data_IF_841907917099
#
_entry.id   IF_841907917099
#
_cell.length_a   1.000
_cell.length_b   1.000
_cell.length_c   1.000
_cell.angle_alpha   90.00
_cell.angle_beta   90.00
_cell.angle_gamma   90.00
#
_symmetry.space_group_name_H-M   'P 1'
#
loop_
_entity.id
_entity.type
_entity.pdbx_description
1 polymer ?
#
# COMPACT_ATOMS: atom_id res chain seq x y z
N UNK A 22 -7.92 7.11 9.89
CA UNK A 22 -7.75 8.47 10.49
C UNK A 22 -8.06 9.61 9.51
N UNK A 23 -7.06 10.47 9.27
CA UNK A 23 -7.16 11.66 8.37
C UNK A 23 -5.82 12.38 8.24
N UNK A 24 -5.53 12.91 7.06
CA UNK A 24 -4.30 13.71 6.80
C UNK A 24 -4.58 14.96 5.99
N UNK A 25 -3.66 15.40 5.10
CA UNK A 25 -2.26 14.96 4.92
C UNK A 25 -1.55 15.52 3.63
N UNK A 26 -2.36 15.94 2.64
CA UNK A 26 -1.90 16.50 1.32
C UNK A 26 -1.47 15.46 0.25
N UNK A 27 -1.81 15.65 -1.04
CA UNK A 27 -2.43 16.87 -1.61
C UNK A 27 -3.90 17.12 -1.15
N UNK A 28 -4.93 17.01 -1.99
CA UNK A 28 -4.89 16.90 -3.44
C UNK A 28 -5.61 18.16 -3.96
N UNK A 29 -6.41 18.02 -5.02
CA UNK A 29 -7.60 18.86 -5.24
C UNK A 29 -8.63 17.84 -5.73
N UNK A 30 -9.87 17.83 -5.21
CA UNK A 30 -11.12 18.40 -5.62
C UNK A 30 -11.14 19.03 -7.00
N UNK A 31 -11.81 18.33 -7.91
CA UNK A 31 -12.26 18.87 -9.21
C UNK A 31 -13.45 18.07 -9.73
N UNK A 32 -14.38 18.78 -10.38
CA UNK A 32 -15.64 18.18 -10.81
C UNK A 32 -15.41 17.21 -11.97
N UNK A 33 -16.15 16.12 -11.96
CA UNK A 33 -15.89 14.98 -12.84
C UNK A 33 -16.00 15.31 -14.33
N UNK A 34 -16.79 16.34 -14.65
CA UNK A 34 -16.97 16.78 -16.03
C UNK A 34 -15.77 17.56 -16.57
N UNK A 35 -14.91 18.03 -15.67
CA UNK A 35 -13.85 18.97 -16.03
C UNK A 35 -12.67 18.33 -16.75
N UNK A 36 -12.06 17.34 -16.11
CA UNK A 36 -10.81 16.74 -16.57
C UNK A 36 -10.87 16.20 -17.99
N UNK A 37 -9.69 16.05 -18.59
CA UNK A 37 -9.57 15.41 -19.90
C UNK A 37 -8.29 14.57 -20.02
N UNK A 38 -8.14 13.88 -21.14
CA UNK A 38 -7.00 13.01 -21.42
C UNK A 38 -5.67 13.66 -21.04
N UNK A 39 -4.77 12.85 -20.47
CA UNK A 39 -3.46 13.29 -19.97
C UNK A 39 -3.51 13.96 -18.61
N UNK A 40 -4.69 14.37 -18.18
CA UNK A 40 -4.89 14.92 -16.83
C UNK A 40 -4.59 13.87 -15.77
N UNK A 41 -4.61 14.28 -14.51
CA UNK A 41 -4.29 13.34 -13.44
C UNK A 41 -5.44 13.24 -12.47
N UNK A 42 -5.68 12.04 -11.95
CA UNK A 42 -6.83 11.79 -11.07
C UNK A 42 -6.60 10.64 -10.08
N UNK A 43 -7.13 10.82 -8.87
CA UNK A 43 -7.06 9.81 -7.82
C UNK A 43 -8.28 8.93 -7.91
N UNK A 44 -8.07 7.67 -8.24
CA UNK A 44 -9.13 6.69 -8.38
C UNK A 44 -8.80 5.56 -7.43
N UNK A 45 -9.77 5.18 -6.60
CA UNK A 45 -9.61 4.14 -5.58
C UNK A 45 -8.34 4.40 -4.76
N UNK A 46 -8.15 5.67 -4.38
CA UNK A 46 -6.96 6.15 -3.66
C UNK A 46 -5.62 5.79 -4.34
N UNK A 47 -5.56 6.04 -5.65
CA UNK A 47 -4.34 5.80 -6.42
C UNK A 47 -4.29 6.86 -7.51
N UNK A 48 -3.13 7.54 -7.68
CA UNK A 48 -3.01 8.60 -8.68
C UNK A 48 -2.86 8.05 -10.09
N UNK A 49 -3.63 8.57 -11.04
CA UNK A 49 -3.61 8.04 -12.38
C UNK A 49 -3.57 9.14 -13.39
N UNK A 50 -2.95 8.84 -14.54
CA UNK A 50 -2.99 9.71 -15.68
C UNK A 50 -4.25 9.33 -16.46
N UNK A 51 -4.97 10.31 -17.01
CA UNK A 51 -6.18 10.03 -17.78
C UNK A 51 -5.82 9.58 -19.19
N UNK A 52 -6.26 8.40 -19.56
CA UNK A 52 -5.95 7.83 -20.86
C UNK A 52 -7.12 7.98 -21.82
N UNK A 53 -8.31 7.62 -21.35
CA UNK A 53 -9.54 7.78 -22.13
C UNK A 53 -10.64 8.33 -21.24
N UNK A 54 -11.56 9.07 -21.83
CA UNK A 54 -12.72 9.59 -21.11
C UNK A 54 -13.93 9.63 -22.05
N UNK A 55 -15.12 9.47 -21.48
CA UNK A 55 -16.38 9.48 -22.23
C UNK A 55 -17.45 10.23 -21.45
N UNK A 56 -18.64 10.32 -22.03
CA UNK A 56 -19.80 10.90 -21.35
C UNK A 56 -21.11 10.29 -21.86
N UNK A 57 -21.61 9.30 -21.12
CA UNK A 57 -22.88 8.65 -21.39
C UNK A 57 -24.01 9.54 -20.87
N UNK A 58 -25.25 9.25 -21.25
CA UNK A 58 -26.38 10.07 -20.82
C UNK A 58 -27.01 9.64 -19.48
N UNK A 59 -27.19 8.32 -19.29
CA UNK A 59 -28.10 7.76 -18.28
C UNK A 59 -28.22 8.57 -17.00
N UNK A 60 -29.49 8.73 -16.65
CA UNK A 60 -30.13 10.03 -16.50
C UNK A 60 -31.30 10.13 -15.56
N UNK A 61 -32.53 10.42 -16.01
CA UNK A 61 -32.93 11.34 -17.06
C UNK A 61 -32.40 12.77 -16.88
N UNK A 62 -33.10 13.70 -17.55
CA UNK A 62 -32.65 15.07 -17.75
C UNK A 62 -32.32 15.77 -16.44
N UNK A 63 -31.28 16.61 -16.48
CA UNK A 63 -30.43 16.74 -17.67
C UNK A 63 -29.07 16.19 -17.29
N UNK A 64 -28.81 14.93 -17.65
CA UNK A 64 -27.69 14.21 -17.03
C UNK A 64 -26.71 13.50 -17.95
N UNK A 65 -25.53 13.22 -17.39
CA UNK A 65 -24.42 12.53 -18.06
C UNK A 65 -23.45 11.90 -17.05
N UNK A 66 -22.85 10.78 -17.45
CA UNK A 66 -21.88 10.09 -16.63
C UNK A 66 -20.51 10.10 -17.29
N UNK A 67 -19.53 10.65 -16.58
CA UNK A 67 -18.13 10.64 -17.03
C UNK A 67 -17.49 9.29 -16.74
N UNK A 68 -17.07 8.62 -17.81
CA UNK A 68 -16.36 7.37 -17.67
C UNK A 68 -14.88 7.60 -17.97
N UNK A 69 -14.08 7.58 -16.91
CA UNK A 69 -12.65 7.88 -17.02
C UNK A 69 -11.84 6.58 -17.04
N UNK A 70 -11.13 6.35 -18.15
CA UNK A 70 -10.17 5.25 -18.22
C UNK A 70 -8.79 5.85 -17.99
N UNK A 71 -8.15 5.45 -16.91
CA UNK A 71 -6.90 6.08 -16.49
C UNK A 71 -5.86 5.11 -15.95
N UNK A 72 -4.63 5.28 -16.41
CA UNK A 72 -3.52 4.43 -16.01
C UNK A 72 -2.87 5.08 -14.80
N UNK A 73 -2.55 4.28 -13.77
CA UNK A 73 -1.89 4.82 -12.59
C UNK A 73 -0.46 5.23 -12.91
N UNK A 74 -0.04 6.33 -12.30
CA UNK A 74 1.22 6.97 -12.69
C UNK A 74 2.47 6.23 -12.18
N UNK A 75 2.25 5.11 -11.51
CA UNK A 75 3.35 4.27 -11.03
C UNK A 75 3.39 2.93 -11.73
N UNK A 76 2.63 1.96 -11.21
CA UNK A 76 2.60 0.61 -11.76
C UNK A 76 2.04 0.62 -13.18
N UNK A 77 0.97 1.38 -13.38
CA UNK A 77 0.30 1.41 -14.66
C UNK A 77 -1.09 0.88 -14.49
N UNK A 78 -1.18 -0.38 -14.04
CA UNK A 78 -2.43 -1.08 -13.77
C UNK A 78 -3.66 -0.21 -14.05
N UNK A 79 -4.19 -0.33 -15.27
CA UNK A 79 -5.27 0.52 -15.76
C UNK A 79 -6.45 0.58 -14.79
N UNK A 80 -6.88 1.81 -14.49
CA UNK A 80 -8.06 2.02 -13.65
C UNK A 80 -9.19 2.66 -14.43
N UNK A 81 -10.41 2.29 -14.05
CA UNK A 81 -11.61 2.88 -14.61
C UNK A 81 -12.37 3.62 -13.50
N UNK A 82 -13.30 4.49 -13.91
CA UNK A 82 -14.20 5.16 -12.99
C UNK A 82 -15.44 5.64 -13.72
N UNK A 83 -16.59 5.46 -13.07
CA UNK A 83 -17.85 5.92 -13.59
C UNK A 83 -18.45 6.77 -12.50
N UNK A 84 -18.54 8.07 -12.75
CA UNK A 84 -19.21 8.97 -11.82
C UNK A 84 -20.18 9.87 -12.57
N UNK A 85 -21.23 10.35 -11.88
CA UNK A 85 -21.94 11.50 -12.41
C UNK A 85 -20.95 12.51 -12.98
N UNK A 86 -21.33 13.16 -14.07
CA UNK A 86 -20.50 14.20 -14.66
C UNK A 86 -20.28 15.34 -13.68
N UNK A 87 -21.33 15.69 -12.93
CA UNK A 87 -21.25 16.75 -11.94
C UNK A 87 -20.28 16.40 -10.83
N UNK A 88 -20.38 15.15 -10.38
CA UNK A 88 -19.57 14.57 -9.30
C UNK A 88 -18.15 15.13 -9.29
N UNK A 89 -17.59 15.29 -8.10
CA UNK A 89 -16.25 15.83 -7.98
C UNK A 89 -15.28 14.72 -7.65
N UNK A 90 -14.35 14.47 -8.57
CA UNK A 90 -13.29 13.47 -8.32
C UNK A 90 -12.00 14.15 -7.88
N UNK A 91 -11.28 13.51 -6.96
CA UNK A 91 -10.06 14.09 -6.42
C UNK A 91 -8.89 13.97 -7.38
N UNK A 92 -8.21 15.09 -7.59
CA UNK A 92 -7.13 15.22 -8.56
C UNK A 92 -5.82 15.45 -7.81
N UNK A 93 -4.80 14.64 -8.11
CA UNK A 93 -3.49 14.80 -7.50
C UNK A 93 -2.60 15.82 -8.21
N UNK A 94 -1.64 16.36 -7.49
CA UNK A 94 -0.59 17.16 -8.09
C UNK A 94 0.54 16.24 -8.51
N UNK A 95 1.26 16.61 -9.56
CA UNK A 95 2.45 15.87 -9.96
C UNK A 95 3.64 16.81 -10.19
N UNK A 96 4.61 16.69 -9.30
CA UNK A 96 5.89 17.36 -9.47
C UNK A 96 6.76 16.43 -10.30
N UNK A 97 7.28 16.97 -11.39
CA UNK A 97 8.28 16.26 -12.19
C UNK A 97 9.63 16.94 -11.98
N UNK A 98 10.52 16.24 -11.29
CA UNK A 98 11.79 16.81 -10.86
C UNK A 98 12.97 16.06 -11.43
N UNK A 99 13.82 16.76 -12.18
CA UNK A 99 14.95 16.13 -12.83
C UNK A 99 16.25 16.26 -12.04
N UNK A 100 16.44 15.34 -11.10
CA UNK A 100 17.65 15.30 -10.27
C UNK A 100 18.75 14.45 -10.91
N UNK A 101 20.01 14.85 -10.68
CA UNK A 101 21.18 14.13 -11.20
C UNK A 101 21.48 12.88 -10.37
N UNK A 102 21.72 11.75 -11.02
CA UNK A 102 22.15 10.54 -10.33
C UNK A 102 23.55 10.74 -9.79
N UNK A 103 23.86 10.03 -8.71
CA UNK A 103 25.21 10.04 -8.13
C UNK A 103 25.77 8.62 -8.08
N UNK A 104 25.19 7.78 -7.23
CA UNK A 104 25.63 6.41 -7.03
C UNK A 104 24.41 5.54 -6.76
N UNK A 105 24.56 4.22 -6.87
CA UNK A 105 23.43 3.30 -6.73
C UNK A 105 22.91 3.09 -5.28
N UNK A 106 23.50 2.23 -4.45
CA UNK A 106 24.76 1.54 -4.66
C UNK A 106 24.69 0.07 -5.15
N UNK A 107 23.86 -0.82 -4.58
CA UNK A 107 22.84 -0.65 -3.50
C UNK A 107 21.59 0.10 -4.01
N UNK A 108 20.55 0.48 -3.25
CA UNK A 108 20.48 0.94 -1.88
C UNK A 108 21.04 2.32 -1.64
N UNK A 109 20.48 3.45 -2.15
CA UNK A 109 19.48 3.59 -3.22
C UNK A 109 19.15 5.06 -3.56
N UNK A 110 19.93 5.54 -4.51
CA UNK A 110 19.46 6.05 -5.80
C UNK A 110 20.32 7.04 -6.58
N UNK A 111 20.88 8.09 -5.97
CA UNK A 111 20.82 8.37 -4.54
C UNK A 111 20.33 9.78 -4.15
N UNK A 112 19.86 10.63 -5.05
CA UNK A 112 20.44 10.96 -6.33
C UNK A 112 21.69 11.80 -6.01
N UNK A 113 21.82 12.96 -6.67
CA UNK A 113 22.16 14.24 -6.05
C UNK A 113 21.09 15.21 -6.55
N UNK A 114 21.33 16.52 -6.49
CA UNK A 114 20.31 17.49 -6.90
C UNK A 114 20.83 18.55 -7.85
N UNK A 115 20.17 19.70 -7.79
CA UNK A 115 20.55 20.85 -8.60
C UNK A 115 21.80 21.62 -8.12
N UNK A 116 21.74 22.60 -7.21
CA UNK A 116 21.37 22.54 -5.79
C UNK A 116 22.22 21.61 -4.93
N UNK A 117 21.57 20.52 -4.54
CA UNK A 117 21.38 20.20 -3.13
C UNK A 117 22.05 19.06 -2.42
N UNK A 118 21.23 18.13 -1.91
CA UNK A 118 21.66 17.29 -0.79
C UNK A 118 21.97 15.75 -0.96
N UNK A 119 21.20 14.88 -1.65
CA UNK A 119 19.79 14.47 -1.53
C UNK A 119 19.43 13.76 -2.86
N UNK A 120 18.77 12.60 -2.84
CA UNK A 120 18.03 12.05 -1.70
C UNK A 120 18.80 11.03 -0.85
N UNK A 121 18.04 10.31 -0.04
CA UNK A 121 18.48 9.11 0.66
C UNK A 121 17.46 8.08 0.19
N UNK A 122 16.25 8.54 -0.09
CA UNK A 122 15.14 7.71 -0.56
C UNK A 122 15.27 7.39 -2.05
N UNK A 123 14.14 7.01 -2.67
CA UNK A 123 14.05 6.51 -4.08
C UNK A 123 14.80 5.19 -4.27
N UNK A 124 14.26 4.30 -5.12
CA UNK A 124 14.86 2.98 -5.29
C UNK A 124 14.79 2.41 -6.70
N UNK A 125 13.90 2.96 -7.51
CA UNK A 125 13.51 2.33 -8.79
C UNK A 125 14.46 2.46 -9.99
N UNK A 126 15.38 1.51 -10.12
CA UNK A 126 15.49 0.60 -11.24
C UNK A 126 14.16 0.25 -11.94
N UNK A 127 13.32 -0.55 -11.30
CA UNK A 127 12.16 -1.17 -11.95
C UNK A 127 12.41 -2.48 -12.73
N UNK A 128 12.19 -2.61 -14.03
CA UNK A 128 12.97 -2.07 -15.13
C UNK A 128 13.61 -3.37 -15.68
N UNK A 129 13.99 -3.51 -16.95
CA UNK A 129 13.95 -2.50 -18.01
C UNK A 129 14.69 -1.22 -17.62
N UNK A 130 13.97 -0.20 -17.16
CA UNK A 130 14.60 0.98 -16.58
C UNK A 130 15.70 0.63 -15.61
N UNK A 131 15.52 -0.48 -14.89
CA UNK A 131 16.52 -0.95 -13.93
C UNK A 131 17.90 -1.01 -14.53
N UNK A 132 17.90 -1.46 -15.77
CA UNK A 132 18.86 -2.37 -16.32
C UNK A 132 19.87 -1.57 -17.08
N UNK A 133 19.39 -1.03 -18.19
CA UNK A 133 19.42 0.37 -18.50
C UNK A 133 20.10 1.28 -17.45
N UNK A 134 19.40 1.58 -16.36
CA UNK A 134 19.93 2.52 -15.40
C UNK A 134 21.27 2.04 -14.91
N UNK A 135 21.34 0.80 -14.44
CA UNK A 135 22.59 0.26 -13.92
C UNK A 135 23.65 0.19 -15.03
N UNK A 136 23.19 0.00 -16.26
CA UNK A 136 24.10 -0.35 -17.33
C UNK A 136 24.48 0.75 -18.31
N UNK A 137 23.97 2.00 -18.27
CA UNK A 137 24.48 3.13 -17.47
C UNK A 137 25.98 2.90 -17.28
N UNK A 138 26.51 2.75 -16.07
CA UNK A 138 26.45 3.67 -14.95
C UNK A 138 27.87 3.39 -14.53
N UNK A 139 27.99 2.17 -14.03
CA UNK A 139 28.85 1.09 -14.47
C UNK A 139 29.56 1.15 -15.83
N UNK A 140 29.08 1.93 -16.78
CA UNK A 140 29.87 2.17 -17.99
C UNK A 140 30.66 3.40 -17.69
N UNK A 141 29.89 4.44 -17.38
CA UNK A 141 30.37 5.76 -17.15
C UNK A 141 29.39 6.84 -16.82
N UNK A 142 29.14 7.67 -17.83
CA UNK A 142 28.22 8.79 -17.84
C UNK A 142 27.47 9.19 -16.55
N UNK A 143 27.53 10.48 -16.24
CA UNK A 143 26.71 11.10 -15.19
C UNK A 143 25.31 11.35 -15.75
N UNK A 144 24.30 10.80 -15.06
CA UNK A 144 22.95 10.72 -15.61
C UNK A 144 21.94 11.61 -14.93
N UNK A 145 20.93 12.03 -15.70
CA UNK A 145 19.79 12.81 -15.21
C UNK A 145 18.57 11.91 -15.03
N UNK A 146 18.05 11.85 -13.81
CA UNK A 146 16.88 11.02 -13.53
C UNK A 146 15.73 11.78 -12.89
N UNK A 147 14.65 11.92 -13.66
CA UNK A 147 13.45 12.57 -13.17
C UNK A 147 12.73 11.62 -12.23
N UNK A 148 12.10 12.20 -11.21
CA UNK A 148 11.29 11.44 -10.25
C UNK A 148 9.89 12.05 -10.15
N UNK A 149 8.89 11.19 -10.03
CA UNK A 149 7.50 11.66 -9.94
C UNK A 149 6.92 11.54 -8.54
N UNK A 150 6.03 12.48 -8.22
CA UNK A 150 5.55 12.69 -6.86
C UNK A 150 4.06 12.45 -6.72
N UNK A 151 3.70 11.34 -6.10
CA UNK A 151 2.30 11.03 -5.85
C UNK A 151 1.95 11.22 -4.38
N UNK A 152 1.31 12.35 -4.09
CA UNK A 152 0.98 12.77 -2.72
C UNK A 152 2.22 12.68 -1.83
N UNK A 153 2.52 11.45 -1.38
CA UNK A 153 3.66 11.16 -0.54
C UNK A 153 4.67 10.29 -1.25
N UNK A 154 4.25 9.09 -1.64
CA UNK A 154 5.15 8.10 -2.23
C UNK A 154 5.60 8.49 -3.65
N UNK A 155 6.88 8.23 -3.94
CA UNK A 155 7.51 8.73 -5.16
C UNK A 155 8.23 7.61 -5.92
N UNK A 156 8.90 7.97 -7.02
CA UNK A 156 9.73 7.04 -7.79
C UNK A 156 10.28 7.68 -9.06
N UNK A 157 11.30 7.04 -9.63
CA UNK A 157 11.97 7.52 -10.83
C UNK A 157 11.16 7.20 -12.07
N UNK A 158 11.50 7.83 -13.20
CA UNK A 158 10.90 7.52 -14.50
C UNK A 158 11.88 7.69 -15.64
N UNK A 159 12.34 8.91 -15.87
CA UNK A 159 13.25 9.17 -16.98
C UNK A 159 14.70 9.00 -16.53
N UNK A 160 15.55 8.65 -17.49
CA UNK A 160 16.98 8.46 -17.29
C UNK A 160 17.57 9.15 -18.51
N UNK A 161 18.52 10.06 -18.32
CA UNK A 161 18.97 10.91 -19.43
C UNK A 161 20.46 11.23 -19.47
N UNK A 162 20.80 12.36 -20.07
CA UNK A 162 22.20 12.77 -20.26
C UNK A 162 22.38 14.28 -20.07
N UNK A 163 23.54 14.66 -19.51
CA UNK A 163 23.87 16.07 -19.35
C UNK A 163 24.51 16.66 -20.62
N UNK A 164 24.50 17.99 -20.70
CA UNK A 164 25.09 18.72 -21.82
C UNK A 164 26.15 19.72 -21.32
N UNK A 165 27.18 19.20 -20.66
CA UNK A 165 28.15 20.04 -19.92
C UNK A 165 29.07 20.89 -20.80
N UNK A 166 29.38 22.10 -20.33
CA UNK A 166 30.30 23.03 -20.99
C UNK A 166 31.05 23.91 -19.97
N UNK A 167 30.30 24.53 -19.05
CA UNK A 167 30.85 25.43 -18.03
C UNK A 167 29.80 25.69 -16.95
N UNK B 27 -7.89 0.70 8.34
CA UNK B 27 -7.41 1.67 9.36
C UNK B 27 -6.74 2.91 8.70
N UNK B 28 -5.41 3.10 8.78
CA UNK B 28 -4.48 2.38 9.65
C UNK B 28 -3.89 3.45 10.56
N UNK B 29 -2.59 3.34 10.82
CA UNK B 29 -1.80 4.52 11.14
C UNK B 29 -0.40 4.40 10.59
N UNK B 30 -0.04 5.35 9.70
CA UNK B 30 1.22 6.04 9.67
C UNK B 30 1.96 6.00 11.01
N UNK B 31 3.21 5.57 10.93
CA UNK B 31 4.18 5.69 12.02
C UNK B 31 5.58 5.56 11.41
N UNK B 32 6.53 6.31 11.97
CA UNK B 32 7.88 6.42 11.41
C UNK B 32 8.65 5.13 11.60
N UNK B 33 9.45 4.80 10.60
CA UNK B 33 10.09 3.49 10.48
C UNK B 33 11.06 3.16 11.61
N UNK B 34 11.60 4.20 12.23
CA UNK B 34 12.51 4.07 13.38
C UNK B 34 11.81 3.75 14.68
N UNK B 35 10.50 3.95 14.74
CA UNK B 35 9.76 3.84 15.99
C UNK B 35 9.47 2.41 16.43
N UNK B 36 8.87 1.63 15.54
CA UNK B 36 8.37 0.31 15.91
C UNK B 36 9.42 -0.62 16.48
N UNK B 37 8.98 -1.66 17.18
CA UNK B 37 9.85 -2.74 17.66
C UNK B 37 9.17 -4.10 17.64
N UNK B 38 9.95 -5.15 17.95
CA UNK B 38 9.47 -6.53 17.92
C UNK B 38 8.11 -6.69 18.59
N UNK B 39 7.27 -7.53 18.02
CA UNK B 39 5.89 -7.77 18.48
C UNK B 39 4.90 -6.70 18.07
N UNK B 40 5.40 -5.54 17.64
CA UNK B 40 4.54 -4.50 17.05
C UNK B 40 3.90 -4.98 15.76
N UNK B 41 2.99 -4.18 15.20
CA UNK B 41 2.33 -4.59 13.98
C UNK B 41 2.57 -3.58 12.87
N UNK B 42 2.66 -4.07 11.62
CA UNK B 42 3.00 -3.23 10.48
C UNK B 42 2.42 -3.74 9.16
N UNK B 43 2.01 -2.80 8.30
CA UNK B 43 1.54 -3.13 6.97
C UNK B 43 2.71 -3.08 6.01
N UNK B 44 3.03 -4.25 5.45
CA UNK B 44 4.12 -4.42 4.49
C UNK B 44 3.53 -5.03 3.24
N UNK B 45 3.81 -4.39 2.11
CA UNK B 45 3.26 -4.82 0.82
C UNK B 45 1.74 -5.02 0.94
N UNK B 46 1.09 -4.06 1.59
CA UNK B 46 -0.37 -4.10 1.84
C UNK B 46 -0.85 -5.39 2.52
N UNK B 47 -0.13 -5.80 3.57
CA UNK B 47 -0.47 -6.98 4.36
C UNK B 47 -0.04 -6.68 5.78
N UNK B 48 -0.91 -6.96 6.76
CA UNK B 48 -0.58 -6.68 8.15
C UNK B 48 0.32 -7.76 8.73
N UNK B 49 1.39 -7.35 9.39
CA UNK B 49 2.32 -8.29 9.94
C UNK B 49 2.65 -7.96 11.38
N UNK B 50 3.02 -8.99 12.14
CA UNK B 50 3.61 -8.83 13.46
C UNK B 50 5.12 -8.71 13.28
N UNK B 51 5.77 -7.81 14.01
CA UNK B 51 7.22 -7.62 13.91
C UNK B 51 7.94 -8.72 14.65
N UNK B 52 8.79 -9.45 13.94
CA UNK B 52 9.52 -10.58 14.52
C UNK B 52 10.95 -10.18 14.81
N UNK B 53 11.60 -9.55 13.84
CA UNK B 53 12.95 -9.04 14.01
C UNK B 53 13.05 -7.64 13.40
N UNK B 54 13.96 -6.84 13.94
CA UNK B 54 14.23 -5.53 13.39
C UNK B 54 15.69 -5.17 13.61
N UNK B 55 16.22 -4.33 12.75
CA UNK B 55 17.64 -3.95 12.79
C UNK B 55 17.77 -2.49 12.38
N UNK B 56 19.02 -2.00 12.36
CA UNK B 56 19.32 -0.64 11.88
C UNK B 56 20.75 -0.54 11.34
N UNK B 57 20.88 -0.69 10.03
CA UNK B 57 22.12 -0.50 9.30
C UNK B 57 22.39 0.99 9.10
N UNK B 58 23.61 1.33 8.66
CA UNK B 58 23.99 2.74 8.55
C UNK B 58 23.68 3.39 7.19
N UNK B 59 24.07 2.73 6.10
CA UNK B 59 24.16 3.33 4.75
C UNK B 59 22.99 4.28 4.36
N UNK B 60 23.23 5.46 3.79
CA UNK B 60 24.49 6.14 3.69
C UNK B 60 24.47 7.66 3.58
N UNK B 61 25.68 8.16 3.78
CA UNK B 61 26.06 9.21 4.73
C UNK B 61 24.98 10.05 5.42
N UNK B 66 19.01 2.72 8.12
CA UNK B 66 17.95 1.96 7.46
C UNK B 66 17.36 0.89 8.39
N UNK B 67 16.07 1.01 8.66
CA UNK B 67 15.36 0.02 9.47
C UNK B 67 15.02 -1.20 8.62
N UNK B 68 15.55 -2.36 9.01
CA UNK B 68 15.23 -3.62 8.35
C UNK B 68 14.27 -4.41 9.21
N UNK B 69 13.03 -4.47 8.79
CA UNK B 69 11.98 -5.12 9.59
C UNK B 69 11.70 -6.52 9.06
N UNK B 70 11.89 -7.53 9.90
CA UNK B 70 11.50 -8.90 9.57
C UNK B 70 10.21 -9.19 10.32
N UNK B 71 9.13 -9.41 9.58
CA UNK B 71 7.80 -9.46 10.17
C UNK B 71 6.90 -10.51 9.53
N UNK B 72 6.25 -11.30 10.38
CA UNK B 72 5.38 -12.37 9.95
C UNK B 72 3.96 -11.82 9.84
N UNK B 73 3.27 -12.13 8.75
CA UNK B 73 1.89 -11.65 8.58
C UNK B 73 0.96 -12.31 9.57
N UNK B 74 0.02 -11.54 10.07
CA UNK B 74 -0.78 -11.96 11.22
C UNK B 74 -1.85 -12.99 10.86
N UNK B 75 -1.90 -13.40 9.59
CA UNK B 75 -2.83 -14.41 9.10
C UNK B 75 -2.12 -15.68 8.66
N UNK B 76 -1.65 -15.69 7.41
CA UNK B 76 -0.99 -16.86 6.83
C UNK B 76 0.33 -17.12 7.53
N UNK B 77 1.07 -16.04 7.79
CA UNK B 77 2.38 -16.12 8.43
C UNK B 77 3.46 -15.66 7.48
N UNK B 78 3.48 -16.31 6.30
CA UNK B 78 4.41 -15.99 5.20
C UNK B 78 5.30 -14.79 5.51
N UNK B 79 6.48 -15.07 6.05
CA UNK B 79 7.40 -14.05 6.54
C UNK B 79 7.60 -12.92 5.53
N UNK B 80 7.50 -11.70 6.01
CA UNK B 80 7.71 -10.53 5.18
C UNK B 80 8.91 -9.73 5.69
N UNK B 81 9.66 -9.14 4.76
CA UNK B 81 10.75 -8.26 5.13
C UNK B 81 10.46 -6.84 4.61
N UNK B 82 11.20 -5.87 5.14
CA UNK B 82 11.14 -4.50 4.63
C UNK B 82 12.43 -3.77 4.97
N UNK B 83 12.87 -2.95 4.03
CA UNK B 83 14.03 -2.11 4.19
C UNK B 83 13.57 -0.72 3.84
N UNK B 84 13.52 0.15 4.83
CA UNK B 84 13.22 1.55 4.58
C UNK B 84 14.23 2.42 5.29
N UNK B 85 14.45 3.64 4.80
CA UNK B 85 15.04 4.65 5.66
C UNK B 85 14.44 4.60 7.08
N UNK B 86 15.29 4.87 8.08
CA UNK B 86 14.85 4.89 9.46
C UNK B 86 13.80 5.95 9.68
N UNK B 87 13.98 7.09 9.03
CA UNK B 87 13.06 8.21 9.14
C UNK B 87 11.72 7.84 8.54
N UNK B 88 11.78 7.25 7.35
CA UNK B 88 10.62 6.79 6.58
C UNK B 88 9.43 6.39 7.45
N UNK B 89 8.23 6.68 6.98
CA UNK B 89 7.03 6.32 7.74
C UNK B 89 6.34 5.10 7.15
N UNK B 90 6.30 4.01 7.90
CA UNK B 90 5.59 2.81 7.45
C UNK B 90 4.22 2.73 8.11
N UNK B 91 3.22 2.29 7.34
CA UNK B 91 1.85 2.21 7.83
C UNK B 91 1.64 1.05 8.80
N UNK B 92 1.02 1.36 9.92
CA UNK B 92 0.84 0.42 11.02
C UNK B 92 -0.65 0.14 11.16
N UNK B 93 -1.03 -1.15 11.21
CA UNK B 93 -2.42 -1.54 11.39
C UNK B 93 -2.82 -1.64 12.86
N UNK B 94 -4.12 -1.52 13.11
CA UNK B 94 -4.67 -1.79 14.42
C UNK B 94 -5.04 -3.27 14.46
N UNK B 95 -4.99 -3.86 15.64
CA UNK B 95 -5.44 -5.25 15.80
C UNK B 95 -6.37 -5.37 16.98
N UNK B 96 -7.63 -5.66 16.68
CA UNK B 96 -8.59 -5.97 17.71
C UNK B 96 -8.48 -7.46 17.97
N UNK B 97 -8.34 -7.82 19.24
CA UNK B 97 -8.41 -9.22 19.65
C UNK B 97 -9.68 -9.41 20.46
N UNK B 98 -10.64 -10.14 19.87
CA UNK B 98 -11.96 -10.30 20.44
C UNK B 98 -12.28 -11.76 20.72
N UNK B 99 -12.61 -12.06 21.98
CA UNK B 99 -12.86 -13.43 22.43
C UNK B 99 -14.34 -13.75 22.37
N UNK B 100 -14.85 -14.11 21.21
CA UNK B 100 -16.27 -14.49 21.09
C UNK B 100 -16.50 -15.99 21.36
N UNK B 101 -17.68 -16.32 21.89
CA UNK B 101 -18.05 -17.72 22.18
C UNK B 101 -18.49 -18.43 20.90
N UNK B 102 -18.02 -19.65 20.71
CA UNK B 102 -18.50 -20.47 19.59
C UNK B 102 -19.92 -20.91 19.87
N UNK B 103 -20.67 -21.18 18.80
CA UNK B 103 -22.03 -21.69 18.92
C UNK B 103 -22.16 -23.00 18.13
N UNK B 104 -22.09 -22.88 16.80
CA UNK B 104 -22.25 -24.00 15.88
C UNK B 104 -21.37 -23.79 14.65
N UNK B 105 -21.09 -24.87 13.90
CA UNK B 105 -20.11 -24.83 12.82
C UNK B 105 -20.56 -24.09 11.53
N UNK B 106 -21.37 -24.68 10.64
CA UNK B 106 -22.02 -26.00 10.75
C UNK B 106 -21.29 -27.21 10.11
N UNK B 107 -20.79 -27.17 8.87
CA UNK B 107 -20.84 -26.09 7.87
C UNK B 107 -19.98 -24.86 8.13
N UNK B 108 -20.02 -24.01 7.11
CA UNK B 108 -20.06 -22.58 7.20
C UNK B 108 -21.17 -22.02 8.06
N UNK B 109 -20.81 -21.19 9.05
CA UNK B 109 -19.42 -20.87 9.49
C UNK B 109 -19.59 -19.62 10.38
N UNK B 110 -19.52 -19.71 11.71
CA UNK B 110 -18.44 -20.27 12.48
C UNK B 110 -18.78 -20.39 14.00
N UNK B 111 -19.82 -19.70 14.49
CA UNK B 111 -20.76 -18.86 13.73
C UNK B 111 -20.96 -17.58 14.53
N UNK B 112 -19.91 -17.28 15.27
CA UNK B 112 -19.92 -17.29 16.74
C UNK B 112 -21.20 -17.71 17.52
N UNK B 113 -21.47 -17.36 18.78
CA UNK B 113 -21.98 -16.09 19.33
C UNK B 113 -21.06 -15.04 19.90
N UNK B 114 -21.59 -14.21 20.81
CA UNK B 114 -20.83 -13.08 21.36
C UNK B 114 -20.85 -13.06 22.87
N UNK B 115 -20.61 -11.88 23.44
CA UNK B 115 -20.68 -11.67 24.88
C UNK B 115 -22.16 -11.44 25.19
N UNK B 116 -22.52 -10.16 25.14
CA UNK B 116 -23.59 -9.60 24.31
C UNK B 116 -24.54 -10.65 23.68
N UNK B 117 -24.49 -11.04 22.39
CA UNK B 117 -24.44 -10.26 21.16
C UNK B 117 -25.31 -11.05 20.18
N UNK B 118 -24.94 -11.09 18.89
CA UNK B 118 -25.88 -11.52 17.83
C UNK B 118 -25.43 -12.64 16.87
N UNK B 119 -24.12 -12.88 16.87
CA UNK B 119 -23.28 -12.74 15.68
C UNK B 119 -22.00 -13.57 15.90
N UNK B 120 -21.27 -13.96 14.85
CA UNK B 120 -21.35 -13.42 13.48
C UNK B 120 -22.22 -14.21 12.50
N UNK B 121 -22.01 -13.94 11.22
CA UNK B 121 -22.50 -14.75 10.13
C UNK B 121 -21.24 -15.14 9.36
N UNK B 122 -20.25 -14.23 9.43
CA UNK B 122 -18.95 -14.39 8.79
C UNK B 122 -18.01 -15.32 9.59
N UNK B 123 -16.70 -15.17 9.32
CA UNK B 123 -15.60 -16.04 9.82
C UNK B 123 -15.74 -17.55 9.45
N UNK B 124 -14.61 -18.19 9.20
CA UNK B 124 -14.62 -19.55 8.63
C UNK B 124 -13.52 -20.52 9.11
N UNK B 125 -12.39 -20.00 9.57
CA UNK B 125 -11.20 -20.82 9.92
C UNK B 125 -11.47 -21.59 11.22
N UNK B 126 -11.63 -22.93 11.16
CA UNK B 126 -10.75 -24.06 10.95
C UNK B 126 -9.28 -23.80 10.73
N UNK B 127 -8.88 -23.52 9.47
CA UNK B 127 -7.47 -23.60 9.02
C UNK B 127 -6.99 -25.04 9.12
N UNK B 128 -5.92 -25.20 9.89
CA UNK B 128 -5.76 -26.22 10.91
C UNK B 128 -5.55 -27.65 10.53
N UNK B 129 -5.02 -28.49 11.44
CA UNK B 129 -4.62 -28.14 12.83
C UNK B 129 -5.70 -27.50 13.71
N UNK B 130 -5.68 -26.18 13.87
CA UNK B 130 -6.80 -25.46 14.47
C UNK B 130 -8.15 -26.00 13.97
N UNK B 131 -8.18 -26.40 12.70
CA UNK B 131 -9.29 -27.19 12.12
C UNK B 131 -10.09 -27.73 13.28
N UNK B 132 -9.53 -28.62 14.07
CA UNK B 132 -9.31 -29.99 13.72
C UNK B 132 -9.72 -30.77 14.98
N UNK B 133 -9.08 -30.62 16.15
CA UNK B 133 -8.98 -29.41 17.03
C UNK B 133 -10.33 -28.75 17.26
N UNK B 134 -10.62 -27.68 16.52
CA UNK B 134 -11.87 -26.95 16.71
C UNK B 134 -13.09 -27.85 16.51
N UNK B 135 -13.12 -28.60 15.41
CA UNK B 135 -14.22 -29.50 15.16
C UNK B 135 -14.21 -30.63 16.18
N UNK B 136 -13.02 -31.11 16.52
CA UNK B 136 -12.90 -32.30 17.37
C UNK B 136 -13.11 -31.99 18.85
N UNK B 137 -13.07 -30.69 19.17
CA UNK B 137 -13.97 -30.07 20.13
C UNK B 137 -15.16 -31.05 20.32
N UNK B 138 -16.24 -31.02 19.55
CA UNK B 138 -17.15 -29.91 19.37
C UNK B 138 -18.57 -30.43 19.50
N UNK B 139 -19.06 -31.35 18.66
CA UNK B 139 -18.54 -32.70 18.31
C UNK B 139 -18.25 -33.62 19.49
N UNK B 140 -17.52 -33.13 20.50
CA UNK B 140 -17.43 -33.86 21.78
C UNK B 140 -18.61 -33.59 22.73
N UNK B 141 -18.90 -32.38 23.21
CA UNK B 141 -18.13 -31.18 23.11
C UNK B 141 -18.63 -29.90 23.74
N UNK B 142 -18.14 -29.65 24.94
CA UNK B 142 -17.80 -28.31 25.45
C UNK B 142 -18.15 -27.06 24.60
N UNK B 143 -18.67 -26.05 25.28
CA UNK B 143 -18.89 -24.74 24.70
C UNK B 143 -17.55 -23.99 24.73
N UNK B 144 -17.10 -23.53 23.56
CA UNK B 144 -15.74 -23.02 23.41
C UNK B 144 -15.64 -21.51 23.19
N UNK B 145 -14.49 -20.96 23.59
CA UNK B 145 -14.16 -19.56 23.39
C UNK B 145 -13.18 -19.41 22.25
N UNK B 146 -13.57 -18.65 21.22
CA UNK B 146 -12.72 -18.45 20.05
C UNK B 146 -12.41 -16.97 19.74
N UNK B 147 -11.16 -16.59 19.96
CA UNK B 147 -10.73 -15.23 19.67
C UNK B 147 -10.62 -15.06 18.16
N UNK B 148 -10.94 -13.87 17.69
CA UNK B 148 -10.78 -13.54 16.27
C UNK B 148 -9.95 -12.27 16.11
N UNK B 149 -9.10 -12.24 15.09
CA UNK B 149 -8.24 -11.08 14.84
C UNK B 149 -8.70 -10.24 13.67
N UNK B 150 -8.43 -8.94 13.75
CA UNK B 150 -8.98 -7.94 12.83
C UNK B 150 -7.91 -7.21 12.02
N UNK B 151 -7.80 -7.54 10.74
CA UNK B 151 -6.87 -6.86 9.85
C UNK B 151 -7.61 -5.94 8.90
N UNK B 152 -7.57 -4.64 9.21
CA UNK B 152 -8.31 -3.60 8.47
C UNK B 152 -9.75 -4.01 8.27
N UNK B 153 -9.99 -4.89 7.30
CA UNK B 153 -11.31 -5.40 7.01
C UNK B 153 -11.42 -6.89 7.23
N UNK B 154 -10.59 -7.66 6.53
CA UNK B 154 -10.63 -9.12 6.57
C UNK B 154 -10.13 -9.67 7.91
N UNK B 155 -10.80 -10.70 8.39
CA UNK B 155 -10.57 -11.20 9.75
C UNK B 155 -10.38 -12.71 9.75
N UNK B 156 -10.23 -13.29 10.94
CA UNK B 156 -10.16 -14.74 11.11
C UNK B 156 -9.89 -15.13 12.55
N UNK B 157 -10.19 -16.38 12.88
CA UNK B 157 -10.00 -16.92 14.22
C UNK B 157 -8.53 -17.16 14.53
N UNK B 158 -8.21 -17.44 15.79
CA UNK B 158 -6.87 -17.85 16.20
C UNK B 158 -6.87 -18.81 17.40
N UNK B 159 -7.34 -18.31 18.55
CA UNK B 159 -7.37 -19.12 19.76
C UNK B 159 -8.70 -19.85 19.91
N UNK B 160 -8.64 -21.01 20.55
CA UNK B 160 -9.78 -21.86 20.82
C UNK B 160 -9.59 -22.22 22.28
N UNK B 161 -10.62 -22.04 23.11
CA UNK B 161 -10.45 -22.16 24.57
C UNK B 161 -11.68 -22.67 25.29
#
# INVERSE_FOLDING_TARGET
MRGSHHHHHHMSDEEHTFETADAGSSATYPMQCSALRKNGFVVIKSRPCKIVDMSTSKTGKHGHAKVHLVAIDIFTGKKLEDLSPSTHNMEVPVVKRNEYQLLDIDDGFLSLMNMDGDTKDDVKAPEGELGDSLQTAFDEGKDLMVTIISAMGEEAAISFKEAARTD
MRGSHHHHHHMSDEEHTFETADAGSSATYPMQCSALRKNGFVVIKSRPCKIVDMSTSKTGKHGHAKVHLVAIDIFTGKKLEDLSPSTHNMEVPVVKRNEYQLLDIDDGFLSLMNMDGDTKDDVKAPEGELGDSLQTAFDEGKDLMVTIISAMGEEAAISFKEAARTD
#
